data_IF_304473326583
#
_entry.id   IF_304473326583
#
_cell.length_a   1.000
_cell.length_b   1.000
_cell.length_c   1.000
_cell.angle_alpha   90.00
_cell.angle_beta   90.00
_cell.angle_gamma   90.00
#
_symmetry.space_group_name_H-M   'P 1'
#
loop_
_entity.id
_entity.type
_entity.pdbx_description
1 polymer ?
#
# COMPACT_ATOMS: atom_id res chain seq x y z
N UNK A 1 1.30 13.38 -16.06
CA UNK A 1 1.63 13.51 -14.61
C UNK A 1 0.86 12.46 -14.12
N UNK A 2 2.26 12.04 -12.93
CA UNK A 2 1.61 10.55 -11.75
C UNK A 2 0.20 10.42 -11.81
N UNK A 3 -0.24 11.60 -11.66
CA UNK A 3 -1.75 11.22 -11.10
C UNK A 3 -2.66 10.79 -12.66
N UNK A 4 -2.55 11.32 -13.58
CA UNK A 4 -2.78 10.92 -14.95
C UNK A 4 -2.83 9.70 -15.11
N UNK A 5 -1.68 9.08 -14.84
CA UNK A 5 -0.93 7.59 -15.59
C UNK A 5 -1.59 6.76 -14.23
N UNK A 6 -2.10 6.94 -13.26
CA UNK A 6 -2.43 6.29 -12.13
C UNK A 6 -4.03 6.39 -12.47
N UNK A 7 -4.93 7.51 -12.95
CA UNK A 7 -6.06 7.69 -13.42
C UNK A 7 -6.75 6.61 -14.46
N UNK A 8 -5.45 6.54 -15.21
CA UNK A 8 -5.97 5.81 -16.65
C UNK A 8 -5.85 4.50 -16.54
N UNK A 9 -4.97 3.98 -15.28
CA UNK A 9 -4.39 2.39 -14.91
C UNK A 9 -6.15 2.06 -14.05
N UNK A 10 -6.44 2.98 -13.42
CA UNK A 10 -7.13 2.66 -12.79
C UNK A 10 -8.55 2.27 -13.79
N UNK A 11 -8.81 3.70 -14.37
CA UNK A 11 -10.32 3.30 -15.21
C UNK A 11 -9.99 2.21 -16.64
N UNK A 12 -9.29 1.45 -16.55
CA UNK A 12 -8.81 0.63 -17.36
C UNK A 12 -8.59 -0.84 -16.45
N UNK A 13 -9.04 -1.16 -14.96
CA UNK A 13 -8.76 -2.12 -14.56
C UNK A 13 -7.51 -2.50 -14.26
N UNK A 14 -6.70 -1.71 -14.81
CA UNK A 14 -5.10 -2.26 -14.78
C UNK A 14 -4.07 -2.73 -12.97
N UNK A 15 -4.79 -3.17 -12.31
CA UNK A 15 -3.98 -3.21 -11.07
C UNK A 15 -3.14 -3.10 -10.65
N UNK A 16 -1.81 -4.00 -11.06
CA UNK A 16 -0.51 -3.73 -11.15
C UNK A 16 0.04 -2.77 -11.72
N UNK A 17 -0.41 -2.03 -12.87
CA UNK A 17 0.16 -0.49 -12.85
C UNK A 17 -0.24 0.52 -12.49
N UNK A 18 -1.69 0.78 -12.04
CA UNK A 18 -2.07 1.75 -10.68
C UNK A 18 -1.31 1.33 -9.57
N UNK A 19 -1.42 0.24 -9.59
CA UNK A 19 -0.80 -0.25 -7.80
C UNK A 19 1.14 0.84 -7.85
N UNK A 20 1.37 0.28 -8.96
CA UNK A 20 2.97 0.61 -9.38
C UNK A 20 2.96 2.57 -9.43
N UNK A 21 1.64 2.92 -10.05
CA UNK A 21 1.86 4.76 -9.87
C UNK A 21 1.70 5.28 -8.57
N UNK A 22 0.74 4.38 -8.05
CA UNK A 22 0.30 4.93 -6.25
C UNK A 22 1.48 4.79 -5.30
N UNK A 23 2.38 3.87 -5.72
CA UNK A 23 3.37 3.90 -4.67
C UNK A 23 4.71 4.67 -5.37
N UNK A 24 4.56 4.90 -7.00
CA UNK A 24 5.53 5.79 -7.35
C UNK A 24 5.40 7.58 -6.69
N UNK A 25 4.23 7.65 -6.53
CA UNK A 25 3.54 8.65 -5.69
C UNK A 25 3.82 9.09 -4.63
N UNK A 26 3.52 7.83 -3.55
CA UNK A 26 4.03 7.73 -2.51
C UNK A 26 5.85 7.95 -2.19
N UNK A 27 6.73 7.65 -2.96
CA UNK A 27 7.77 7.83 -2.88
C UNK A 27 8.77 9.54 -3.42
N UNK A 28 7.72 10.13 -4.28
CA UNK A 28 8.03 11.59 -4.64
C UNK A 28 6.88 12.71 -2.88
N UNK A 29 6.21 11.96 -2.17
CA UNK A 29 5.41 12.19 -1.70
C UNK A 29 6.12 12.23 0.08
N UNK A 30 7.05 11.61 -0.33
CA UNK A 30 7.87 11.21 1.13
C UNK A 30 9.21 11.83 1.05
N UNK A 31 9.99 11.28 -0.19
CA UNK A 31 10.91 12.93 -0.47
C UNK A 31 10.79 14.11 -0.78
N UNK A 32 9.58 14.91 -0.39
CA UNK A 32 9.36 16.00 -0.65
C UNK A 32 8.87 16.77 0.92
N UNK A 33 8.31 15.86 1.50
CA UNK A 33 8.29 16.15 3.16
C UNK A 33 6.91 17.42 3.14
N UNK A 34 5.98 17.84 2.16
CA UNK A 34 5.27 18.71 2.06
C UNK A 34 4.47 19.22 3.38
N UNK A 35 4.18 18.30 4.47
CA UNK A 35 3.74 19.12 5.82
C UNK A 35 4.46 19.23 6.86
N UNK A 36 4.65 20.50 7.03
CA UNK A 36 5.18 21.13 8.66
C UNK A 36 5.19 19.37 9.63
N UNK A 37 4.04 18.81 9.70
CA UNK A 37 3.85 17.73 10.66
C UNK A 37 3.18 16.57 9.90
N UNK A 38 3.26 14.98 9.73
CA UNK A 38 2.36 14.01 9.59
C UNK A 38 2.82 13.96 8.11
N UNK A 39 3.43 14.29 7.56
CA UNK A 39 3.86 13.62 6.15
C UNK A 39 3.82 12.34 6.12
N UNK A 40 4.33 11.52 7.28
CA UNK A 40 4.55 9.87 6.96
C UNK A 40 3.06 9.66 6.83
N UNK A 41 2.37 10.08 7.77
CA UNK A 41 1.09 8.99 8.13
C UNK A 41 0.15 9.62 7.23
N UNK A 42 0.13 10.74 6.64
CA UNK A 42 -0.66 11.42 5.85
C UNK A 42 -0.36 10.78 4.37
N UNK A 43 0.89 10.46 4.17
CA UNK A 43 1.00 9.28 2.49
C UNK A 43 0.95 8.07 3.12
N UNK A 44 0.86 7.76 4.12
CA UNK A 44 0.64 6.01 4.32
C UNK A 44 -1.04 5.62 4.17
N UNK A 45 -2.06 6.41 4.56
CA UNK A 45 -3.20 6.50 4.72
C UNK A 45 -3.74 6.82 3.26
N UNK A 46 -2.81 7.74 2.70
CA UNK A 46 -3.39 8.05 1.31
C UNK A 46 -3.46 6.97 0.17
N UNK A 47 -2.13 6.44 0.30
CA UNK A 47 -1.89 5.06 0.01
C UNK A 47 -2.74 3.71 -0.23
N UNK A 48 -3.16 3.17 1.12
CA UNK A 48 -3.82 2.89 1.54
C UNK A 48 -5.65 3.20 1.17
N UNK A 49 -5.89 4.11 1.11
CA UNK A 49 -7.08 4.63 0.70
C UNK A 49 -7.14 4.18 -0.62
N UNK A 50 -6.51 4.79 -1.58
CA UNK A 50 -6.19 4.65 -3.27
C UNK A 50 -6.30 3.20 -3.61
N UNK A 51 -5.39 1.95 -2.55
CA UNK A 51 -5.74 0.82 -2.86
C UNK A 51 -7.26 -0.05 -2.76
N UNK A 52 -7.92 0.79 -1.29
CA UNK A 52 -9.46 0.09 -1.12
C UNK A 52 -10.33 0.74 -1.74
N UNK A 53 -9.88 1.81 -2.46
CA UNK A 53 -10.43 2.65 -4.00
C UNK A 53 -10.72 1.50 -4.83
N UNK A 54 -9.99 0.59 -5.33
CA UNK A 54 -9.84 -0.22 -6.42
C UNK A 54 -9.95 -1.33 -6.10
N UNK A 55 -10.59 -1.78 -4.99
CA UNK A 55 -10.67 -3.41 -3.84
C UNK A 55 -9.18 -3.88 -3.81
N UNK A 56 -8.36 -3.40 -3.53
CA UNK A 56 -7.02 -3.48 -3.70
C UNK A 56 -6.76 -4.06 -1.87
N UNK A 57 -7.32 -4.72 -0.95
CA UNK A 57 -6.86 -4.81 0.34
C UNK A 57 -5.43 -4.97 0.65
N UNK A 58 -4.70 -3.68 0.89
CA UNK A 58 -3.03 -4.42 2.03
C UNK A 58 -3.65 -4.97 2.87
N UNK A 59 -3.50 -6.64 2.93
CA UNK A 59 -3.45 -7.56 3.83
C UNK A 59 -2.26 -7.85 4.98
N UNK A 60 -1.11 -7.65 4.50
CA UNK A 60 0.64 -7.27 5.46
C UNK A 60 0.37 -6.58 6.06
N UNK A 61 1.44 -6.76 6.86
CA UNK A 61 1.77 -5.83 7.99
C UNK A 61 2.85 -5.14 7.81
N UNK A 62 3.27 -3.96 8.08
CA UNK A 62 4.91 -3.62 8.11
C UNK A 62 5.43 -3.94 8.91
N UNK A 63 6.64 -4.41 8.12
CA UNK A 63 7.90 -5.55 9.17
C UNK A 63 8.29 -4.89 10.84
N UNK A 64 8.34 -5.23 11.25
CA UNK A 64 9.35 -4.62 13.17
C UNK A 64 10.28 -3.73 12.49
N UNK A 65 9.93 -2.30 12.94
CA UNK A 65 11.42 -1.60 12.93
C UNK A 65 11.26 -1.10 12.01
N UNK A 66 10.35 -0.91 10.38
CA UNK A 66 10.49 -0.62 8.91
C UNK A 66 9.64 0.45 9.16
N UNK A 67 10.66 1.61 8.56
CA UNK A 67 10.06 3.08 8.46
C UNK A 67 10.10 3.31 7.04
N UNK A 68 8.46 3.47 6.93
CA UNK A 68 8.22 3.67 4.45
C UNK A 68 8.87 5.18 4.15
N UNK A 69 9.14 6.21 5.27
CA UNK A 69 9.27 7.09 4.53
C UNK A 69 10.81 6.89 4.41
N UNK A 70 11.58 6.15 5.57
CA UNK A 70 12.95 6.40 5.19
C UNK A 70 13.30 5.24 4.40
N UNK A 71 12.48 4.20 3.75
CA UNK A 71 12.90 3.63 2.91
C UNK A 71 12.58 4.49 1.55
N UNK A 72 11.78 5.11 1.62
CA UNK A 72 11.48 6.12 0.21
C UNK A 72 12.55 7.47 0.36
N UNK A 73 13.25 8.27 1.42
CA UNK A 73 14.26 9.22 1.33
C UNK A 73 15.94 8.39 0.70
N UNK A 74 15.91 7.13 1.30
CA UNK A 74 17.74 6.39 1.01
C UNK A 74 17.44 5.62 -0.03
N UNK A 75 16.20 5.77 -1.05
CA UNK A 75 16.46 5.00 -2.29
C UNK A 75 16.70 6.40 -2.84
N UNK A 76 17.44 5.87 -4.20
CA UNK A 76 17.95 6.30 -4.92
C UNK A 76 16.56 6.81 -6.34
N UNK A 77 16.10 6.16 -6.55
CA UNK A 77 14.90 6.11 -7.33
C UNK A 77 13.61 5.55 -6.84
N UNK A 78 12.37 5.34 -7.57
CA UNK A 78 10.79 4.75 -7.22
C UNK A 78 10.88 3.45 -7.43
N UNK A 79 11.73 2.97 -8.18
CA UNK A 79 11.39 1.63 -8.41
C UNK A 79 12.25 0.58 -7.65
N UNK A 80 13.78 0.93 -6.91
CA UNK A 80 14.06 0.01 -5.90
C UNK A 80 13.11 0.75 -4.21
N UNK A 81 12.49 1.25 -4.37
CA UNK A 81 11.70 1.84 -3.59
C UNK A 81 10.34 0.92 -3.44
N UNK A 82 9.69 0.90 -4.47
CA UNK A 82 8.66 -0.18 -4.74
C UNK A 82 9.25 -1.62 -4.24
N UNK A 83 10.53 -1.98 -5.06
CA UNK A 83 10.78 -3.58 -4.61
C UNK A 83 10.97 -3.53 -3.37
N UNK A 84 11.25 -2.42 -2.22
CA UNK A 84 12.08 -2.90 -0.85
C UNK A 84 10.70 -2.54 -0.40
N UNK A 85 9.06 -2.17 -0.70
CA UNK A 85 8.28 -2.15 0.14
C UNK A 85 7.21 -3.73 -0.42
N UNK A 86 7.53 -3.61 -1.34
CA UNK A 86 6.71 -4.59 -2.06
C UNK A 86 6.29 -5.83 -1.53
N UNK A 87 7.00 -6.46 -0.53
CA UNK A 87 6.25 -8.18 0.22
C UNK A 87 5.57 -7.70 0.87
N UNK A 88 5.15 -6.55 1.62
CA UNK A 88 3.96 -6.01 2.02
C UNK A 88 2.88 -4.96 1.83
N UNK A 89 3.27 -4.26 1.35
CA UNK A 89 2.53 -2.78 0.81
C UNK A 89 1.92 -2.95 -0.66
N UNK A 90 2.54 -4.00 -1.09
CA UNK A 90 2.23 -4.25 -2.24
C UNK A 90 0.50 -5.15 -2.44
N UNK A 91 -0.37 -4.84 -3.00
CA UNK A 91 -2.20 -5.15 -2.26
C UNK A 91 -1.69 -6.80 -3.83
N UNK A 92 -2.09 -8.07 -2.97
CA UNK A 92 -1.97 -9.59 -3.11
C UNK A 92 -3.13 -9.50 -4.63
N UNK A 93 -4.11 -8.57 -4.90
CA UNK A 93 -4.92 -8.33 -5.86
C UNK A 93 -3.91 -7.60 -7.35
N UNK A 94 -3.16 -7.12 -7.47
CA UNK A 94 -2.19 -6.35 -8.03
C UNK A 94 -0.56 -7.32 -8.66
N UNK A 95 -0.76 -8.52 -7.60
CA UNK A 95 -0.20 -9.96 -8.09
C UNK A 95 -0.67 -10.64 -8.88
N UNK A 96 -1.86 -10.43 -8.97
CA UNK A 96 -3.08 -11.53 -9.62
C UNK A 96 -2.94 -12.42 -8.62
N UNK A 97 -3.30 -12.14 -7.08
CA UNK A 97 -3.86 -13.04 -6.45
C UNK A 97 -5.37 -12.53 -6.41
N UNK A 98 -6.29 -13.54 -6.00
CA UNK A 98 -7.35 -13.55 -5.74
C UNK A 98 -7.34 -12.79 -4.63
N UNK A 99 -8.55 -11.80 -4.33
CA UNK A 99 -9.07 -10.70 -2.95
C UNK A 99 -8.76 -11.98 -1.77
N UNK A 100 -8.05 -12.01 -1.27
CA UNK A 100 -8.20 -12.63 0.03
C UNK A 100 -9.41 -12.18 0.98
N UNK A 101 -10.33 -13.29 1.36
CA UNK A 101 -10.82 -12.90 2.17
C UNK A 101 -10.63 -12.13 3.32
N UNK A 102 -11.30 -11.16 4.33
CA UNK A 102 -11.24 -10.88 5.32
C UNK A 102 -10.91 -12.36 6.38
N UNK A 103 -9.68 -12.64 7.40
CA UNK A 103 -9.69 -13.70 8.09
C UNK A 103 -10.94 -13.86 8.75
N UNK A 104 -11.60 -15.13 8.47
CA UNK A 104 -12.69 -15.28 9.09
C UNK A 104 -12.70 -15.78 10.38
N UNK A 105 -13.44 -14.67 11.76
CA UNK A 105 -13.42 -15.00 13.19
C UNK A 105 -14.08 -16.25 13.15
N UNK A 106 -13.79 -17.27 14.27
CA UNK A 106 -14.15 -18.88 14.28
C UNK A 106 -15.56 -18.89 14.87
N UNK A 107 -15.74 -17.29 15.48
CA UNK A 107 -16.94 -16.87 15.84
C UNK A 107 -18.09 -16.30 15.14
N UNK A 108 -17.74 -16.18 13.57
CA UNK A 108 -19.09 -15.58 12.80
C UNK A 108 -18.58 -14.23 12.98
N UNK A 109 -18.13 -13.38 13.78
CA UNK A 109 -18.12 -11.88 13.61
C UNK A 109 -17.46 -11.23 12.00
N UNK A 110 -18.26 -10.12 11.79
CA UNK A 110 -17.47 -9.53 10.34
C UNK A 110 -16.11 -9.34 10.13
N UNK A 111 -15.36 -8.46 11.83
CA UNK A 111 -14.35 -8.16 11.64
C UNK A 111 -13.41 -8.89 13.23
N UNK A 112 -12.33 -9.22 12.77
CA UNK A 112 -11.72 -10.35 13.85
C UNK A 112 -10.42 -8.94 14.28
N UNK A 113 -10.04 -8.56 15.69
CA UNK A 113 -9.31 -8.03 16.07
C UNK A 113 -8.13 -8.98 16.41
N UNK A 114 -7.24 -7.92 16.31
CA UNK A 114 -5.55 -8.33 16.13
C UNK A 114 -4.73 -9.73 17.31
N UNK A 115 -6.19 -9.77 18.12
CA UNK A 115 -5.52 -11.42 18.72
C UNK A 115 -6.42 -12.03 18.17
N UNK A 116 -7.28 -12.25 17.24
CA UNK A 116 -8.07 -13.52 16.77
C UNK A 116 -7.34 -13.99 15.52
N UNK A 117 -6.35 -13.02 15.36
CA UNK A 117 -5.57 -13.69 14.05
C UNK A 117 -4.62 -15.42 14.55
N UNK A 118 -4.40 -15.87 15.06
CA UNK A 118 -3.54 -17.20 15.23
C UNK A 118 -2.41 -17.04 14.37
N UNK A 119 -1.18 -16.95 15.09
CA UNK A 119 0.14 -17.33 14.24
C UNK A 119 0.14 -18.70 14.16
N UNK A 120 -0.09 -18.96 12.76
CA UNK A 120 0.06 -20.14 12.03
C UNK A 120 1.13 -19.89 10.95
#
# INVERSE_FOLDING_TARGET
FLWSKFLDAAAKGDQPEAAAWALRMAFYWYNLMALARGTAAAGFIAIHAMFLALKMPVVEYAPKGFQLDWAAIFNRDASYFISAVSSWLYPPAARGQPPTPPPACDDGRRFCTPADISAS
#
